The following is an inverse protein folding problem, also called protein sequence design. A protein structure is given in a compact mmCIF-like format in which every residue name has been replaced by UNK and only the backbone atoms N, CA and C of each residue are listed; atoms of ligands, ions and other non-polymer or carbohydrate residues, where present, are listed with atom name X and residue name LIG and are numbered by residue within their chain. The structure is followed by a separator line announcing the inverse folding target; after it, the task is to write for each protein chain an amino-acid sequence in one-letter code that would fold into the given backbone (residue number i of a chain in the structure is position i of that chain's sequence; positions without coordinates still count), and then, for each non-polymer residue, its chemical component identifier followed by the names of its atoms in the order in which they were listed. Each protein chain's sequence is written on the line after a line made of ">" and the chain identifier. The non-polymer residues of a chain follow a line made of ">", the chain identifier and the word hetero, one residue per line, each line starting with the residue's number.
data_IF_832700774107
#
_entry.id   IF_832700774107
#
_cell.length_a   1.000
_cell.length_b   1.000
_cell.length_c   1.000
_cell.angle_alpha   90.00
_cell.angle_beta   90.00
_cell.angle_gamma   90.00
#
_symmetry.space_group_name_H-M   'P 1'
#
loop_
_entity.id
_entity.type
_entity.pdbx_description
1 polymer ?
#
# COMPACT_ATOMS: atom_id res chain seq x y z
N UNK A 1 -9.97 13.17 8.22
CA UNK A 1 -8.46 14.43 7.83
C UNK A 1 -7.49 13.59 7.58
N UNK A 2 -7.26 12.63 7.64
CA UNK A 2 -6.50 11.42 6.83
C UNK A 2 -6.96 10.50 5.59
N UNK A 3 -8.64 10.93 5.78
CA UNK A 3 -9.09 10.16 4.01
C UNK A 3 -8.73 9.91 2.77
N UNK A 4 -7.85 10.91 2.50
CA UNK A 4 -6.68 10.18 1.61
C UNK A 4 -5.43 9.92 1.46
N UNK A 5 -4.80 9.30 2.64
CA UNK A 5 -4.08 8.43 2.84
C UNK A 5 -4.54 6.88 3.26
N UNK A 6 -5.76 7.20 4.05
CA UNK A 6 -6.51 6.16 3.91
C UNK A 6 -7.22 5.31 2.95
N UNK A 7 -7.05 5.76 2.46
CA UNK A 7 -7.48 5.49 0.13
C UNK A 7 -5.91 5.17 -0.10
N UNK A 8 -5.04 5.45 0.26
CA UNK A 8 -3.62 5.12 -0.52
C UNK A 8 -3.45 3.89 0.24
N UNK A 9 -3.42 3.58 1.32
CA UNK A 9 -3.14 2.82 1.95
C UNK A 9 -4.26 1.79 1.85
N UNK A 10 -5.40 2.06 1.86
CA UNK A 10 -6.34 0.60 0.75
C UNK A 10 -5.81 0.39 -0.31
N UNK A 11 -5.78 0.92 -1.42
CA UNK A 11 -5.15 0.83 -2.47
C UNK A 11 -3.58 0.00 -2.65
N UNK A 12 -3.02 0.41 -1.89
CA UNK A 12 -1.89 -0.41 -1.53
C UNK A 12 -1.88 -1.71 -1.39
N UNK A 13 -3.05 -1.96 -0.60
CA UNK A 13 -3.09 -3.53 0.66
C UNK A 13 -4.15 -4.05 -0.85
N UNK A 14 -4.68 -3.62 -2.08
CA UNK A 14 -5.66 -4.19 -2.84
C UNK A 14 -4.57 -4.01 -3.98
N UNK A 15 -3.58 -3.42 -4.43
CA UNK A 15 -2.58 -3.85 -5.36
C UNK A 15 -1.46 -5.05 -4.77
N UNK A 16 -1.49 -5.56 -3.93
CA UNK A 16 -0.82 -6.47 -3.08
C UNK A 16 -1.51 -7.67 -3.07
N UNK A 17 -2.92 -7.69 -3.03
CA UNK A 17 -3.70 -8.67 -3.05
C UNK A 17 -4.20 -8.79 -4.82
N UNK A 18 -3.94 -7.95 -5.45
CA UNK A 18 -3.54 -8.30 -6.93
C UNK A 18 -2.23 -9.18 -7.35
N UNK A 19 -1.25 -8.62 -6.51
CA UNK A 19 0.25 -9.48 -6.99
C UNK A 19 -0.16 -11.20 -6.29
N UNK A 20 -1.06 -11.39 -5.61
CA UNK A 20 -0.71 -12.90 -5.11
C UNK A 20 -2.10 -13.81 -5.76
N UNK A 21 -2.79 -13.01 -6.52
CA UNK A 21 -3.48 -13.57 -7.68
C UNK A 21 -2.90 -14.35 -8.66
N UNK A 22 -2.65 -15.46 -8.99
CA UNK A 22 -2.29 -16.31 -9.88
C UNK A 22 -2.40 -16.10 -11.29
N UNK A 23 -3.68 -15.18 -11.74
CA UNK A 23 -3.40 -14.62 -13.06
C UNK A 23 -2.25 -13.45 -12.92
N UNK A 24 -2.39 -12.63 -12.23
CA UNK A 24 -1.33 -11.45 -12.51
C UNK A 24 -0.35 -12.41 -12.04
N UNK A 25 0.54 -13.24 -11.41
CA UNK A 25 1.42 -13.90 -11.27
C UNK A 25 1.91 -14.88 -12.97
N UNK A 26 1.05 -15.13 -13.69
CA UNK A 26 1.65 -15.65 -14.81
C UNK A 26 1.93 -14.50 -15.52
N UNK A 27 1.18 -13.56 -15.52
CA UNK A 27 1.57 -12.07 -16.62
C UNK A 27 2.45 -11.14 -16.10
N UNK A 28 4.06 -11.17 -16.69
CA UNK A 28 5.03 -10.71 -16.14
C UNK A 28 4.82 -9.62 -16.29
N UNK A 29 3.80 -8.92 -17.37
CA UNK A 29 3.60 -7.85 -17.52
C UNK A 29 2.59 -6.80 -16.75
N UNK A 30 1.64 -7.53 -16.13
CA UNK A 30 0.95 -6.87 -15.03
C UNK A 30 1.24 -7.08 -13.34
N UNK A 31 2.54 -8.01 -12.89
CA UNK A 31 3.39 -8.18 -12.16
C UNK A 31 3.88 -7.04 -11.89
N UNK A 32 5.25 -6.64 -13.30
CA UNK A 32 5.80 -5.25 -13.21
C UNK A 32 4.93 -4.03 -12.78
N UNK A 33 3.71 -3.81 -13.71
CA UNK A 33 3.02 -2.92 -13.57
C UNK A 33 2.18 -2.67 -11.80
N UNK A 34 1.87 -3.95 -11.30
CA UNK A 34 1.56 -3.50 -10.01
C UNK A 34 2.64 -3.31 -9.09
N UNK A 35 3.46 -4.18 -9.02
CA UNK A 35 5.05 -3.49 -8.38
C UNK A 35 5.31 -2.18 -8.56
N UNK A 36 5.55 -1.44 -9.50
CA UNK A 36 5.78 0.23 -9.82
C UNK A 36 4.69 0.64 -9.08
N UNK A 37 3.33 0.25 -8.90
CA UNK A 37 2.24 1.08 -8.59
C UNK A 37 1.95 1.08 -7.07
N UNK A 38 2.65 -0.07 -6.63
CA UNK A 38 2.85 -0.06 -4.91
C UNK A 38 4.09 0.52 -4.74
N UNK A 39 5.33 0.25 -5.23
CA UNK A 39 7.16 1.20 -5.08
C UNK A 39 5.96 2.89 -4.70
N UNK A 40 5.62 3.02 -5.49
CA UNK A 40 5.05 5.05 -5.58
C UNK A 40 4.35 5.20 -4.31
N UNK A 41 3.66 4.42 -4.17
CA UNK A 41 3.03 4.54 -2.73
C UNK A 41 3.35 4.33 -2.07
N UNK A 42 4.13 3.23 -1.60
CA UNK A 42 5.03 2.21 -0.62
C UNK A 42 5.96 3.63 0.99
N UNK A 43 6.04 3.96 0.48
CA UNK A 43 6.27 5.48 0.98
C UNK A 43 5.55 6.11 1.91
N UNK A 44 4.62 6.64 1.52
CA UNK A 44 3.72 7.28 1.77
C UNK A 44 3.06 6.65 2.58
N UNK A 45 2.76 5.31 2.47
CA UNK A 45 1.59 4.61 3.37
C UNK A 45 2.88 4.07 4.50
N UNK A 46 4.05 4.19 4.69
CA UNK A 46 5.02 3.46 5.57
C UNK A 46 5.18 4.92 6.40
N UNK A 47 5.07 6.00 5.83
CA UNK A 47 5.08 7.32 6.74
C UNK A 47 3.88 7.78 7.58
N UNK A 48 2.71 6.78 6.45
CA UNK A 48 1.38 7.07 7.60
C UNK A 48 1.11 5.98 8.84
N UNK A 49 1.74 5.14 8.81
CA UNK A 49 1.66 4.14 9.43
C UNK A 49 2.54 4.12 10.80
N UNK A 50 3.90 4.98 10.24
CA UNK A 50 4.48 5.21 11.52
C UNK A 50 3.90 6.13 11.83
N UNK A 51 3.54 7.37 11.32
CA UNK A 51 2.58 8.56 12.04
C UNK A 51 2.07 7.98 12.89
N UNK A 52 0.73 7.07 12.68
CA UNK A 52 -0.35 6.65 13.19
C UNK A 52 0.37 6.03 14.65
N UNK A 53 1.62 5.48 14.01
CA UNK A 53 2.00 4.56 15.25
C UNK A 53 2.45 5.14 16.40
N UNK A 54 2.88 6.44 16.46
CA UNK A 54 3.35 7.27 17.29
C UNK A 54 2.77 8.09 18.00
N UNK A 55 1.40 8.40 16.82
CA UNK A 55 0.26 9.27 17.81
C UNK A 55 -0.06 8.16 19.03
N UNK A 56 -0.29 6.69 18.40
CA UNK A 56 -1.12 5.80 19.60
C UNK A 56 0.19 5.20 20.86
N UNK A 57 1.05 5.89 20.34
CA UNK A 57 2.52 5.59 21.82
C UNK A 57 2.38 6.98 22.45
N UNK A 58 1.86 8.15 21.81
CA UNK A 58 2.08 9.31 23.01
C UNK A 58 0.55 9.40 23.56
N UNK A 59 -0.66 8.79 22.67
CA UNK A 59 -1.93 8.31 23.54
C UNK A 59 -1.78 7.55 24.68
N UNK A 60 -1.09 6.53 24.64
CA UNK A 60 -1.28 5.43 25.83
C UNK A 60 0.22 6.26 26.74
#
# INVERSE_FOLDING_TARGET
>A
MFDKLEEVVARYEELNQMLVNPEVLADSKKMIECNKAINEITEIVEKYKEYKKYVDDIEK
#
